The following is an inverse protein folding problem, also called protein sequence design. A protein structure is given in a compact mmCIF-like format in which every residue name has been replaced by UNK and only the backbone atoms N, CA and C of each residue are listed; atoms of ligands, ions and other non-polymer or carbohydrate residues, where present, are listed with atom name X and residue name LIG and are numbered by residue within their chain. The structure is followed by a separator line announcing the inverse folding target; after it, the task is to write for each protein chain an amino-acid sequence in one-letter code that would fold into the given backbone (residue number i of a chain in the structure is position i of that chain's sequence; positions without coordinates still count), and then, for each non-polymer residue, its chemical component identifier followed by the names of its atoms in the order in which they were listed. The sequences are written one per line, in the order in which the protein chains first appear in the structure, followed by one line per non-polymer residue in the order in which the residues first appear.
data_IF_651429811448
#
_entry.id   IF_651429811448
#
_cell.length_a   1.000
_cell.length_b   1.000
_cell.length_c   1.000
_cell.angle_alpha   90.00
_cell.angle_beta   90.00
_cell.angle_gamma   90.00
#
_symmetry.space_group_name_H-M   'P 1'
#
loop_
_entity.id
_entity.type
_entity.pdbx_description
1 polymer ?
#
# COMPACT_ATOMS: atom_id res chain seq x y z
N UNK A 1 25.55 17.90 40.01
CA UNK A 1 23.55 18.50 39.99
C UNK A 1 23.06 17.90 38.69
N UNK A 2 22.10 17.19 38.55
CA UNK A 2 21.91 16.55 36.80
C UNK A 2 20.33 17.54 37.27
N UNK A 3 19.98 18.79 35.82
CA UNK A 3 18.99 19.78 35.67
C UNK A 3 17.76 18.34 35.37
N UNK A 4 17.49 17.12 35.07
CA UNK A 4 16.68 16.48 34.72
C UNK A 4 15.99 15.87 36.15
N UNK A 5 16.52 15.21 37.48
CA UNK A 5 16.43 14.41 38.57
C UNK A 5 16.94 15.60 39.88
N UNK A 6 17.62 16.45 39.66
CA UNK A 6 18.25 17.35 40.55
C UNK A 6 19.42 16.52 41.79
N UNK A 7 19.38 15.52 41.21
CA UNK A 7 20.54 14.74 41.90
C UNK A 7 22.10 15.16 41.51
N UNK A 8 22.62 15.00 42.57
CA UNK A 8 24.23 15.19 42.77
C UNK A 8 24.80 13.91 42.40
N UNK A 9 25.43 14.02 41.13
CA UNK A 9 26.13 12.59 40.34
C UNK A 9 27.48 13.04 40.01
N UNK A 10 28.76 12.00 40.54
CA UNK A 10 29.45 12.59 39.85
C UNK A 10 30.15 12.63 38.42
N UNK A 11 30.71 13.73 37.80
CA UNK A 11 30.91 14.32 36.44
C UNK A 11 31.27 13.08 36.10
N UNK A 12 31.92 12.01 35.93
CA UNK A 12 32.15 10.51 34.98
C UNK A 12 30.66 10.02 34.44
N UNK A 13 29.71 10.53 35.75
CA UNK A 13 28.11 9.66 35.17
C UNK A 13 27.63 10.34 34.54
N UNK A 14 27.85 11.61 33.94
CA UNK A 14 27.23 12.43 33.31
C UNK A 14 27.52 12.36 31.76
N UNK A 15 26.50 12.44 30.95
CA UNK A 15 26.61 12.27 29.25
C UNK A 15 25.65 13.63 28.94
N UNK A 16 26.76 14.18 27.58
CA UNK A 16 26.94 15.59 26.82
C UNK A 16 26.07 15.20 26.12
N UNK A 17 24.92 16.41 25.52
CA UNK A 17 24.31 15.91 24.13
C UNK A 17 25.50 16.68 22.65
N UNK A 18 25.28 16.07 22.13
CA UNK A 18 26.64 16.21 20.44
C UNK A 18 26.93 17.35 20.62
N UNK A 19 25.92 18.42 20.39
CA UNK A 19 26.20 19.94 19.99
C UNK A 19 25.76 21.24 20.97
N UNK A 20 25.62 20.67 22.45
CA UNK A 20 25.67 21.66 23.63
C UNK A 20 26.69 21.33 24.79
N UNK A 21 26.45 22.42 25.64
CA UNK A 21 26.88 22.15 26.80
C UNK A 21 26.34 21.75 28.19
N UNK A 22 25.24 20.93 27.65
CA UNK A 22 24.41 20.40 28.90
C UNK A 22 24.92 19.13 28.96
N UNK A 23 24.94 18.91 30.73
CA UNK A 23 24.77 17.13 31.14
C UNK A 23 23.89 16.94 32.05
N UNK A 24 23.75 15.61 31.58
CA UNK A 24 22.77 14.83 32.55
C UNK A 24 23.08 13.62 32.99
N UNK A 25 22.74 13.10 34.09
CA UNK A 25 23.23 12.08 34.59
C UNK A 25 22.98 11.25 33.73
N UNK A 26 23.29 10.13 33.57
CA UNK A 26 23.74 8.71 33.11
C UNK A 26 21.98 7.84 33.20
N UNK A 27 22.02 7.72 34.23
CA UNK A 27 20.08 7.07 34.72
C UNK A 27 19.28 8.03 34.02
N UNK A 28 19.03 9.00 34.30
CA UNK A 28 17.90 10.14 33.50
C UNK A 28 17.91 9.66 32.22
N UNK A 29 19.42 10.01 31.43
CA UNK A 29 19.76 9.91 29.77
C UNK A 29 18.94 8.13 29.31
N UNK A 30 19.37 7.46 30.38
CA UNK A 30 18.97 5.84 29.91
C UNK A 30 17.68 5.27 29.89
N UNK A 31 16.95 6.06 30.92
CA UNK A 31 15.22 5.94 30.74
C UNK A 31 14.81 6.77 29.43
N UNK A 32 15.33 8.32 29.06
CA UNK A 32 15.12 9.15 27.85
C UNK A 32 15.15 8.20 27.04
N UNK A 33 16.36 7.53 26.54
CA UNK A 33 16.70 6.49 25.28
C UNK A 33 15.69 5.52 25.66
N UNK A 34 15.64 4.85 26.89
CA UNK A 34 14.51 3.58 26.52
C UNK A 34 13.76 3.86 26.19
N UNK A 35 13.18 5.21 26.63
CA UNK A 35 11.42 5.42 26.46
C UNK A 35 11.32 5.86 24.58
N UNK A 36 12.07 6.46 24.32
CA UNK A 36 12.69 7.04 22.76
C UNK A 36 12.69 6.35 21.62
N UNK A 37 13.08 4.87 22.39
CA UNK A 37 14.00 3.42 21.51
C UNK A 37 12.42 2.74 21.46
N UNK A 38 11.75 2.41 22.82
CA UNK A 38 10.77 1.72 22.80
C UNK A 38 9.72 2.66 21.78
N UNK A 39 9.37 3.53 22.10
CA UNK A 39 8.37 4.19 20.98
C UNK A 39 8.78 4.59 19.36
N UNK A 40 10.21 4.01 19.25
CA UNK A 40 10.45 4.48 17.94
C UNK A 40 10.84 5.91 17.20
N UNK A 41 10.98 6.71 18.16
CA UNK A 41 10.87 8.40 18.21
C UNK A 41 12.29 8.87 18.08
N UNK A 42 13.26 7.54 17.69
CA UNK A 42 14.91 8.74 17.95
C UNK A 42 15.05 9.99 17.42
N UNK A 43 14.21 10.81 16.37
CA UNK A 43 14.15 12.14 16.09
C UNK A 43 13.96 12.82 17.70
N UNK A 44 13.00 12.46 18.74
CA UNK A 44 13.05 12.86 19.89
C UNK A 44 13.47 13.13 20.59
N UNK A 45 14.50 12.32 20.72
CA UNK A 45 15.88 12.56 21.49
C UNK A 45 16.98 13.35 21.24
N UNK A 46 16.51 14.08 22.66
CA UNK A 46 17.11 15.90 21.97
C UNK A 46 17.63 16.46 23.62
N UNK A 47 18.44 16.85 23.76
CA UNK A 47 18.54 17.59 24.82
C UNK A 47 17.08 18.29 25.67
N UNK A 48 16.90 17.75 26.73
CA UNK A 48 15.97 18.29 27.61
C UNK A 48 15.84 19.67 28.27
N UNK A 49 17.26 20.54 27.73
CA UNK A 49 17.31 21.74 28.23
C UNK A 49 15.99 22.39 27.44
N UNK A 50 15.17 23.82 28.05
CA UNK A 50 14.81 24.78 27.18
C UNK A 50 15.42 25.33 26.20
N UNK A 51 14.64 25.50 25.16
CA UNK A 51 15.19 26.20 23.85
C UNK A 51 16.96 25.72 23.19
N UNK A 52 16.56 23.93 23.69
CA UNK A 52 17.90 23.04 23.18
C UNK A 52 17.43 22.22 22.48
N UNK A 53 17.81 22.21 21.08
CA UNK A 53 17.14 21.07 20.43
C UNK A 53 18.47 20.20 19.52
N UNK A 54 19.56 19.76 20.35
CA UNK A 54 21.23 19.29 20.49
C UNK A 54 20.53 18.17 20.44
N UNK A 55 20.80 16.69 19.62
CA UNK A 55 20.31 15.62 19.13
C UNK A 55 21.18 14.83 20.42
N UNK A 56 20.79 13.60 20.78
CA UNK A 56 22.10 12.33 21.30
C UNK A 56 22.42 11.83 20.23
N UNK A 57 23.60 11.85 19.66
CA UNK A 57 23.87 10.81 19.21
C UNK A 57 24.73 9.16 19.79
N UNK A 58 24.27 8.14 19.03
CA UNK A 58 24.45 6.70 19.27
C UNK A 58 25.90 6.86 20.23
N UNK A 59 27.22 7.63 19.77
CA UNK A 59 28.13 7.48 20.21
C UNK A 59 28.23 7.99 21.80
N UNK A 60 27.21 8.68 22.12
CA UNK A 60 27.27 9.25 23.59
C UNK A 60 26.70 8.81 24.24
N UNK A 61 25.74 7.84 24.12
CA UNK A 61 24.87 7.07 24.78
C UNK A 61 24.96 5.64 24.62
N UNK A 62 25.79 5.02 23.65
CA UNK A 62 25.78 3.68 23.67
C UNK A 62 26.22 2.83 24.84
N UNK A 63 27.32 3.44 25.70
CA UNK A 63 27.43 2.59 26.58
C UNK A 63 26.28 2.34 28.34
N UNK A 64 25.08 3.16 28.06
CA UNK A 64 24.02 3.42 28.78
C UNK A 64 23.15 2.44 28.04
N UNK A 65 22.78 1.58 27.08
CA UNK A 65 21.67 1.00 26.29
C UNK A 65 22.59 -0.83 26.56
N UNK A 66 21.34 -1.47 26.95
CA UNK A 66 21.34 -3.17 26.64
C UNK A 66 21.80 -2.98 25.27
N UNK A 67 22.21 -4.33 25.47
CA UNK A 67 22.20 -5.02 23.77
C UNK A 67 20.92 -4.66 22.83
N UNK A 68 19.91 -5.01 23.77
CA UNK A 68 18.83 -5.96 23.05
C UNK A 68 18.48 -4.24 22.69
N UNK A 69 18.36 -3.01 23.37
CA UNK A 69 17.99 -1.36 23.16
C UNK A 69 19.49 -0.82 22.35
N UNK A 70 20.40 -1.06 22.31
CA UNK A 70 21.20 -0.75 20.94
C UNK A 70 21.20 -1.05 19.54
N UNK A 71 20.69 -2.81 19.62
CA UNK A 71 20.05 -3.65 18.09
C UNK A 71 18.65 -2.31 17.81
N UNK A 72 18.11 -2.40 18.80
CA UNK A 72 16.61 -1.87 18.59
C UNK A 72 16.61 -0.38 17.66
N UNK A 73 17.84 0.42 18.08
CA UNK A 73 18.25 1.12 17.46
C UNK A 73 18.64 1.62 16.36
N UNK A 74 19.44 0.61 16.35
CA UNK A 74 20.38 0.59 15.05
C UNK A 74 19.03 0.00 14.01
N UNK A 75 18.00 -0.53 14.04
CA UNK A 75 17.44 -1.41 13.52
C UNK A 75 16.48 -0.23 13.31
N UNK A 76 15.99 1.02 14.12
CA UNK A 76 15.25 2.43 13.63
C UNK A 76 16.01 3.26 12.95
N UNK A 77 17.81 2.95 13.09
CA UNK A 77 18.10 4.33 12.22
C UNK A 77 18.17 3.86 11.01
N UNK A 78 18.33 2.36 10.66
CA UNK A 78 18.40 1.84 9.46
C UNK A 78 16.98 2.00 9.05
N UNK A 79 15.89 1.47 9.47
CA UNK A 79 14.44 1.81 8.88
C UNK A 79 14.09 3.57 8.83
N UNK A 80 14.76 4.38 9.39
CA UNK A 80 14.30 5.76 9.10
C UNK A 80 15.11 6.25 7.94
N UNK A 81 16.65 5.63 7.90
CA UNK A 81 17.04 6.35 6.47
C UNK A 81 16.52 5.54 5.11
N UNK A 82 15.94 4.21 4.98
CA UNK A 82 15.07 3.31 4.47
C UNK A 82 13.73 4.35 3.59
N UNK A 83 13.46 4.77 4.74
CA UNK A 83 12.05 5.29 4.71
C UNK A 83 12.12 6.94 3.76
N UNK A 84 13.62 7.55 4.20
CA UNK A 84 13.59 8.58 3.00
C UNK A 84 14.20 8.27 1.75
N UNK A 85 14.24 7.24 1.59
CA UNK A 85 14.54 6.80 -0.20
C UNK A 85 13.54 6.77 -0.84
N UNK A 86 12.82 7.87 -1.71
CA UNK A 86 11.80 7.64 -2.47
C UNK A 86 11.37 5.93 -3.26
N UNK A 87 12.67 5.43 -3.69
CA UNK A 87 12.79 4.41 -4.63
C UNK A 87 13.00 2.96 -3.45
N UNK A 88 13.00 2.92 -2.48
CA UNK A 88 12.63 2.30 -1.53
C UNK A 88 11.49 1.67 -0.89
N UNK A 89 11.06 0.56 -1.15
CA UNK A 89 10.05 -0.44 -1.30
C UNK A 89 9.78 -1.18 -0.22
N UNK A 90 8.58 -1.93 0.70
CA UNK A 90 8.55 -2.77 1.74
C UNK A 90 7.98 -4.26 0.71
N UNK A 91 8.57 -5.63 0.68
CA UNK A 91 8.21 -6.52 0.14
C UNK A 91 7.05 -7.45 0.81
N UNK A 92 5.40 -7.61 0.07
CA UNK A 92 4.44 -7.10 0.47
C UNK A 92 4.16 -8.78 1.33
N UNK A 93 4.88 -10.14 1.05
CA UNK A 93 4.98 -11.41 1.51
C UNK A 93 6.39 -11.36 2.80
N UNK A 94 7.25 -10.56 2.82
CA UNK A 94 8.39 -10.56 3.90
C UNK A 94 8.83 -9.72 4.29
N UNK A 95 8.13 -8.69 4.00
CA UNK A 95 8.72 -7.11 4.60
C UNK A 95 10.00 -6.78 4.81
N UNK A 96 10.89 -7.13 3.74
CA UNK A 96 12.56 -7.10 2.73
C UNK A 96 12.29 -5.65 2.23
N UNK A 97 12.80 -4.88 3.18
CA UNK A 97 12.83 -3.59 1.78
C UNK A 97 13.80 -3.93 0.47
N UNK A 98 13.07 -3.17 -0.61
CA UNK A 98 13.18 -3.75 -2.01
C UNK A 98 13.81 -2.38 -2.81
N UNK A 99 14.37 -1.88 -3.71
CA UNK A 99 14.63 -1.01 -4.66
C UNK A 99 13.63 -1.11 -6.05
N UNK A 100 12.84 0.09 -6.27
CA UNK A 100 11.90 0.02 -7.35
C UNK A 100 13.01 0.43 -8.51
N UNK A 101 12.63 -0.06 -9.68
CA UNK A 101 13.46 0.77 -10.78
C UNK A 101 12.14 1.59 -11.71
N UNK A 102 12.69 1.89 -13.03
CA UNK A 102 11.79 2.82 -13.76
C UNK A 102 10.45 2.35 -14.41
N UNK A 103 10.25 0.67 -14.35
CA UNK A 103 8.89 0.73 -14.71
C UNK A 103 7.92 0.09 -13.60
N UNK A 104 8.43 0.82 -12.21
CA UNK A 104 7.67 0.74 -11.15
C UNK A 104 7.96 -1.28 -10.52
N UNK A 105 8.86 -1.61 -10.88
CA UNK A 105 8.92 -3.13 -10.54
C UNK A 105 10.00 -2.89 -9.50
N UNK A 106 9.36 -3.67 -8.51
CA UNK A 106 10.42 -4.10 -7.49
C UNK A 106 10.52 -5.59 -7.25
N UNK A 107 11.77 -6.05 -7.08
CA UNK A 107 12.35 -7.71 -7.17
C UNK A 107 12.68 -7.47 -5.85
N UNK A 108 12.12 -8.33 -4.49
CA UNK A 108 12.49 -8.80 -3.64
C UNK A 108 13.82 -9.93 -3.47
N UNK A 109 15.05 -9.28 -2.45
CA UNK A 109 16.04 -9.48 -2.87
C UNK A 109 16.00 -11.03 -2.06
N UNK A 110 15.14 -11.33 -0.92
CA UNK A 110 14.80 -12.50 -0.10
C UNK A 110 13.90 -13.91 -0.66
N UNK A 111 12.97 -13.19 -0.93
CA UNK A 111 11.90 -14.51 -1.49
C UNK A 111 11.98 -14.41 -3.33
N UNK A 112 12.31 -13.35 -3.71
CA UNK A 112 12.08 -13.44 -5.58
C UNK A 112 11.10 -12.89 -5.75
N UNK A 113 9.93 -12.88 -5.31
CA UNK A 113 8.92 -11.92 -5.48
C UNK A 113 8.88 -10.41 -6.01
N UNK A 114 8.76 -10.41 -7.43
CA UNK A 114 8.44 -9.74 -8.23
C UNK A 114 7.38 -8.54 -7.49
N UNK A 115 7.08 -7.30 -7.73
CA UNK A 115 5.66 -6.64 -7.92
C UNK A 115 5.25 -5.45 -8.05
N UNK A 116 4.69 -4.54 -8.33
CA UNK A 116 4.49 -3.43 -8.13
C UNK A 116 4.31 -2.32 -7.59
N UNK A 117 5.57 -1.21 -7.83
CA UNK A 117 5.75 -0.52 -6.31
C UNK A 117 4.50 0.46 -6.33
N UNK A 118 3.25 0.48 -7.35
CA UNK A 118 1.84 1.44 -7.10
C UNK A 118 0.86 0.80 -6.69
N UNK A 119 1.07 -0.45 -6.43
CA UNK A 119 -0.34 -1.11 -5.59
C UNK A 119 0.02 -2.12 -4.96
N UNK A 120 1.75 -2.38 -4.71
CA UNK A 120 2.24 -3.42 -4.26
C UNK A 120 1.44 -5.35 -4.34
N UNK A 121 0.84 -5.33 -5.73
CA UNK A 121 0.09 -6.87 -6.77
C UNK A 121 1.31 -7.27 -7.04
N UNK A 122 1.25 -8.96 -7.37
CA UNK A 122 2.15 -9.20 -8.72
C UNK A 122 2.30 -8.28 -9.21
N UNK A 123 3.59 -8.20 -9.49
CA UNK A 123 4.32 -7.37 -11.42
C UNK A 123 3.92 -7.43 -12.26
N UNK A 124 2.90 -6.23 -12.93
CA UNK A 124 2.60 -5.95 -14.11
C UNK A 124 2.99 -4.73 -15.23
N UNK A 125 2.38 -5.12 -16.16
CA UNK A 125 2.79 -4.19 -17.29
C UNK A 125 1.63 -3.08 -17.32
N UNK A 126 2.30 -1.56 -17.09
CA UNK A 126 1.32 -0.50 -17.87
C UNK A 126 0.84 0.12 -16.21
N UNK A 127 0.68 1.48 -16.02
CA UNK A 127 0.20 1.70 -15.04
C UNK A 127 -1.68 2.34 -14.65
N UNK A 128 -2.30 1.87 -16.38
CA UNK A 128 -3.54 1.54 -16.58
C UNK A 128 -4.15 0.24 -15.81
N UNK A 129 -3.54 -0.56 -15.39
CA UNK A 129 -3.95 -1.81 -14.97
C UNK A 129 -3.70 -2.15 -13.64
N UNK A 130 -2.75 -0.89 -12.85
CA UNK A 130 -2.81 -0.90 -11.54
C UNK A 130 -3.98 -0.37 -11.06
N UNK A 131 -4.27 0.94 -11.87
CA UNK A 131 -5.91 1.59 -11.61
C UNK A 131 -7.20 0.51 -11.73
N UNK A 132 -6.86 -0.36 -12.82
CA UNK A 132 -8.17 -1.06 -13.18
C UNK A 132 -7.94 -2.16 -11.75
N UNK A 133 -6.94 -3.04 -11.25
CA UNK A 133 -6.68 -3.54 -10.53
C UNK A 133 -7.62 -2.91 -9.05
N UNK A 134 -6.93 -1.97 -8.72
CA UNK A 134 -7.29 -0.91 -7.34
C UNK A 134 -8.96 -0.99 -7.45
N UNK A 135 -9.88 -0.62 -8.74
CA UNK A 135 -11.07 -0.72 -8.86
C UNK A 135 -12.18 -2.03 -8.95
N UNK A 136 -11.27 -3.34 -9.24
CA UNK A 136 -11.29 -4.33 -8.77
C UNK A 136 -11.99 -5.20 -7.93
N UNK A 137 -11.07 -4.25 -6.46
CA UNK A 137 -11.15 -4.36 -4.98
C UNK A 137 -12.81 -3.91 -4.53
N UNK A 138 -12.81 -2.85 -5.04
CA UNK A 138 -13.93 -1.92 -4.19
C UNK A 138 -15.25 -3.02 -4.15
N UNK A 139 -15.63 -3.38 -3.06
CA UNK A 139 -17.65 -4.13 -2.99
C UNK A 139 -18.16 -3.64 -3.65
N UNK A 140 -18.24 -2.11 -4.52
CA UNK A 140 -19.38 -1.40 -5.13
C UNK A 140 -19.85 -1.64 -6.56
N UNK A 141 -18.89 -2.10 -7.73
CA UNK A 141 -19.16 -2.25 -8.42
C UNK A 141 -20.21 -3.58 -9.29
N UNK A 142 -19.70 -4.72 -8.68
CA UNK A 142 -20.00 -6.00 -8.56
C UNK A 142 -21.22 -6.48 -9.13
N UNK A 143 -22.33 -5.60 -9.13
CA UNK A 143 -23.52 -5.50 -9.71
C UNK A 143 -23.90 -6.12 -10.88
N UNK A 144 -23.44 -5.18 -11.61
CA UNK A 144 -23.93 -4.43 -13.51
C UNK A 144 -22.48 -4.31 -14.01
N UNK A 145 -21.46 -5.12 -13.97
CA UNK A 145 -20.49 -5.10 -14.67
C UNK A 145 -19.74 -6.02 -14.63
N UNK A 146 -19.16 -6.12 -16.14
CA UNK A 146 -18.62 -7.79 -16.61
C UNK A 146 -17.62 -7.10 -17.27
N UNK A 147 -15.45 -8.14 -16.90
CA UNK A 147 -14.88 -7.96 -17.36
C UNK A 147 -14.63 -8.18 -18.67
N UNK A 148 -13.76 -7.79 -19.80
CA UNK A 148 -13.76 -8.27 -20.81
C UNK A 148 -12.63 -9.17 -21.21
N UNK A 149 -13.37 -10.65 -21.72
CA UNK A 149 -12.13 -11.62 -21.53
C UNK A 149 -10.86 -11.65 -22.32
N UNK A 150 -10.62 -10.37 -23.20
CA UNK A 150 -9.73 -10.09 -24.13
C UNK A 150 -8.72 -9.50 -23.52
N UNK A 151 -9.09 -8.05 -23.40
CA UNK A 151 -8.74 -6.91 -22.67
C UNK A 151 -8.45 -6.98 -21.11
N UNK A 152 -9.17 -7.19 -20.52
CA UNK A 152 -9.60 -6.93 -19.20
C UNK A 152 -10.79 -5.69 -19.04
N UNK A 153 -10.84 -4.61 -19.92
CA UNK A 153 -11.88 -3.81 -19.75
C UNK A 153 -12.89 -3.82 -19.20
N UNK A 154 -13.69 -3.15 -18.35
CA UNK A 154 -14.52 -3.47 -17.48
C UNK A 154 -15.93 -2.80 -18.25
N UNK A 155 -17.11 -3.32 -18.77
CA UNK A 155 -17.85 -3.40 -19.46
C UNK A 155 -19.66 -3.32 -18.55
N UNK A 156 -19.78 -2.13 -18.56
CA UNK A 156 -21.26 -1.89 -17.84
C UNK A 156 -22.25 -2.72 -19.42
N UNK A 157 -23.41 -3.28 -18.95
CA UNK A 157 -24.54 -3.70 -19.49
C UNK A 157 -25.96 -2.14 -19.40
N UNK A 158 -25.44 -1.46 -21.17
CA UNK A 158 -26.76 -0.57 -20.83
C UNK A 158 -27.72 -0.57 -20.95
N UNK A 159 -28.16 -1.34 -22.31
CA UNK A 159 -29.02 -2.08 -22.87
C UNK A 159 -29.24 -3.05 -23.81
N UNK A 160 -30.28 -4.25 -24.23
CA UNK A 160 -29.97 -4.88 -25.46
C UNK A 160 -29.63 -6.50 -25.24
N UNK A 161 -28.89 -6.90 -25.97
CA UNK A 161 -28.94 -8.33 -26.24
C UNK A 161 -27.77 -9.02 -25.16
N UNK A 162 -27.21 -9.96 -24.76
CA UNK A 162 -26.14 -10.67 -23.87
C UNK A 162 -24.88 -10.84 -25.25
N UNK A 163 -24.94 -10.65 -26.67
CA UNK A 163 -23.68 -10.37 -27.42
C UNK A 163 -23.22 -9.05 -27.37
N UNK A 164 -22.14 -8.65 -26.50
CA UNK A 164 -21.82 -6.98 -25.84
C UNK A 164 -20.23 -6.86 -27.27
N UNK A 165 -20.37 -6.19 -27.29
CA UNK A 165 -18.84 -5.60 -28.05
C UNK A 165 -18.06 -4.78 -27.24
N UNK A 166 -17.39 -4.87 -26.65
CA UNK A 166 -15.68 -4.24 -26.40
C UNK A 166 -15.59 -2.64 -26.45
N UNK A 167 -16.16 -2.33 -26.07
CA UNK A 167 -15.72 -0.66 -26.18
C UNK A 167 -14.21 -0.53 -26.97
N UNK A 168 -12.98 -0.86 -25.76
CA UNK A 168 -11.55 -0.96 -26.20
C UNK A 168 -11.07 -1.92 -27.19
N UNK A 169 -11.28 -3.06 -27.22
CA UNK A 169 -10.56 -3.94 -28.10
C UNK A 169 -11.53 -4.38 -29.46
N UNK A 170 -13.08 -4.12 -29.10
CA UNK A 170 -13.75 -3.80 -30.16
C UNK A 170 -14.10 -5.76 -30.47
N UNK A 171 -13.52 -6.58 -29.89
CA UNK A 171 -13.86 -7.87 -29.91
C UNK A 171 -15.63 -8.08 -29.12
N UNK A 172 -16.02 -9.12 -29.67
CA UNK A 172 -17.28 -9.61 -29.01
C UNK A 172 -17.14 -10.91 -27.78
N UNK A 173 -18.40 -10.39 -26.98
CA UNK A 173 -18.48 -11.46 -25.90
C UNK A 173 -19.85 -11.82 -25.64
N UNK A 174 -20.07 -13.12 -24.58
CA UNK A 174 -21.23 -13.33 -24.15
C UNK A 174 -20.99 -12.37 -22.34
N UNK A 175 -22.30 -11.67 -22.70
CA UNK A 175 -22.05 -11.15 -21.02
C UNK A 175 -22.71 -11.94 -19.86
N UNK A 176 -23.45 -12.85 -20.56
CA UNK A 176 -24.15 -14.04 -19.17
C UNK A 176 -23.01 -15.15 -19.06
N UNK A 177 -22.05 -15.91 -19.54
CA UNK A 177 -20.91 -16.48 -19.24
C UNK A 177 -19.58 -16.13 -19.57
N UNK A 178 -19.65 -15.07 -19.98
CA UNK A 178 -18.13 -14.04 -19.93
C UNK A 178 -16.91 -14.83 -20.88
N UNK A 179 -17.35 -15.39 -21.90
CA UNK A 179 -16.61 -16.20 -22.92
C UNK A 179 -16.95 -15.44 -23.91
N UNK A 180 -15.45 -15.41 -24.87
CA UNK A 180 -15.07 -14.66 -25.88
C UNK A 180 -16.06 -15.04 -27.21
N UNK A 181 -16.78 -14.51 -27.97
CA UNK A 181 -17.55 -15.07 -29.11
C UNK A 181 -17.31 -14.63 -30.34
N UNK A 182 -17.15 -15.55 -31.48
CA UNK A 182 -17.30 -14.54 -32.50
C UNK A 182 -18.46 -14.11 -33.59
N UNK A 183 -19.54 -15.26 -33.45
CA UNK A 183 -20.75 -14.76 -34.03
C UNK A 183 -21.80 -15.14 -32.79
N UNK A 184 -23.16 -15.33 -33.62
CA UNK A 184 -24.23 -15.17 -33.07
C UNK A 184 -24.52 -16.87 -32.46
N UNK A 185 -23.31 -17.77 -32.94
CA UNK A 185 -23.18 -18.82 -33.15
C UNK A 185 -23.66 -19.69 -31.19
N UNK A 186 -23.17 -18.77 -30.61
CA UNK A 186 -22.79 -19.03 -29.01
C UNK A 186 -24.46 -19.02 -28.40
N UNK A 187 -25.14 -18.60 -29.43
CA UNK A 187 -26.70 -18.10 -29.04
C UNK A 187 -27.72 -18.55 -29.65
N UNK A 188 -27.47 -19.95 -30.39
CA UNK A 188 -27.88 -21.28 -31.11
C UNK A 188 -28.49 -21.85 -30.20
N UNK A 189 -28.93 -23.25 -29.92
CA UNK A 189 -29.86 -24.13 -29.60
C UNK A 189 -28.83 -25.10 -28.50
N UNK A 190 -28.93 -25.02 -26.77
CA UNK A 190 -27.86 -25.53 -26.41
C UNK A 190 -26.91 -24.29 -25.67
N UNK A 191 -27.37 -22.99 -26.12
CA UNK A 191 -26.17 -21.85 -25.75
C UNK A 191 -26.79 -20.94 -24.80
N UNK A 192 -26.10 -20.10 -24.53
CA UNK A 192 -26.68 -18.52 -23.80
C UNK A 192 -27.60 -18.03 -24.51
N UNK A 193 -28.73 -17.81 -23.21
CA UNK A 193 -29.65 -16.70 -24.24
C UNK A 193 -29.17 -15.52 -24.71
N UNK A 194 -29.24 -15.15 -25.93
CA UNK A 194 -29.56 -13.56 -26.36
C UNK A 194 -30.30 -12.52 -25.74
N UNK A 195 -31.33 -12.74 -25.48
CA UNK A 195 -32.04 -12.48 -24.95
C UNK A 195 -32.95 -12.61 -23.70
N UNK A 196 -32.70 -11.83 -22.36
CA UNK A 196 -33.56 -12.22 -21.40
C UNK A 196 -34.99 -12.29 -21.41
N UNK A 197 -35.88 -13.29 -21.17
CA UNK A 197 -37.08 -13.31 -21.39
C UNK A 197 -37.75 -12.02 -20.04
N UNK A 198 -37.06 -11.80 -19.45
CA UNK A 198 -38.03 -10.17 -18.39
C UNK A 198 -37.47 -9.19 -19.08
N UNK A 199 -35.96 -8.68 -19.92
CA UNK A 199 -36.50 -7.55 -20.26
C UNK A 199 -37.02 -7.51 -21.71
N UNK A 200 -37.12 -8.79 -22.46
CA UNK A 200 -38.57 -8.80 -23.51
C UNK A 200 -39.90 -8.39 -23.22
N UNK A 201 -39.98 -8.94 -21.98
CA UNK A 201 -41.65 -8.87 -21.68
C UNK A 201 -41.59 -7.19 -21.10
N UNK A 202 -40.75 -6.55 -20.44
CA UNK A 202 -40.23 -4.87 -20.07
C UNK A 202 -40.82 -4.51 -21.04
N UNK A 203 -40.06 -4.88 -22.27
CA UNK A 203 -40.11 -3.94 -23.56
C UNK A 203 -41.36 -3.78 -24.00
N UNK A 204 -41.94 -5.44 -23.98
CA UNK A 204 -43.30 -5.20 -24.36
C UNK A 204 -44.76 -4.49 -23.62
N UNK A 205 -44.26 -4.00 -22.36
CA UNK A 205 -44.93 -3.31 -21.68
C UNK A 205 -45.23 -2.15 -21.86
N UNK A 206 -43.66 -1.62 -21.85
CA UNK A 206 -43.19 -0.88 -22.10
C UNK A 206 -43.81 0.18 -23.40
N UNK A 207 -43.86 -0.99 -24.40
CA UNK A 207 -44.56 -0.54 -25.96
C UNK A 207 -45.69 -0.06 -26.27
N UNK A 208 -46.80 -1.20 -24.91
CA UNK A 208 -48.18 -1.19 -25.31
C UNK A 208 -48.72 -0.46 -24.41
N UNK A 209 -47.90 0.20 -23.65
CA UNK A 209 -48.16 1.66 -22.94
C UNK A 209 -48.18 2.79 -23.48
N UNK A 210 -47.26 2.64 -24.46
CA UNK A 210 -46.78 3.94 -25.55
C UNK A 210 -47.73 3.48 -26.84
N UNK A 211 -48.44 2.59 -26.92
CA UNK A 211 -49.40 2.69 -28.29
C UNK A 211 -50.60 2.67 -27.85
N UNK A 212 -51.28 2.60 -26.56
CA UNK A 212 -52.68 2.59 -26.21
C UNK A 212 -53.19 3.73 -25.53
N UNK A 213 -52.24 4.61 -26.22
CA UNK A 213 -52.24 6.65 -25.24
C UNK A 213 -52.69 7.53 -26.68
#
# INVERSE_FOLDING_TARGET
MCGICFEDTPGVRHVWASSCAHAFCQDCIGQLCSVHIAEGSLDNLRCPTPDCKAPFVRQNVRGLLSEELAQRWEDLELKQALERMPDVLYCPRCSAACVEDSDNCAQCPKCLYAFCGLCSDSWHTGTQVCFLLRLLEQDSYKATSKMCPNCGMAIQKTEGCNKMTCTNCHRHFCYKCNKAVLDYDHFREGGCKLFDNSEVQRWQQDWDAQVHR
#
